data_IF_971519808249
#
_entry.id   IF_971519808249
#
_cell.length_a   1.000
_cell.length_b   1.000
_cell.length_c   1.000
_cell.angle_alpha   90.00
_cell.angle_beta   90.00
_cell.angle_gamma   90.00
#
_symmetry.space_group_name_H-M   'P 1'
#
loop_
_entity.id
_entity.type
_entity.pdbx_description
1 polymer ?
#
# COMPACT_ATOMS: atom_id res chain seq x y z
N UNK A 1 -0.31 10.23 -1.95
CA UNK A 1 1.09 9.60 -2.08
C UNK A 1 2.28 10.47 -2.35
N UNK A 2 2.03 11.77 -2.58
CA UNK A 2 2.86 12.12 -2.66
C UNK A 2 3.55 12.91 -1.29
N UNK A 3 2.95 12.51 -0.29
CA UNK A 3 3.46 12.50 1.13
C UNK A 3 4.24 11.41 1.20
N UNK A 4 3.99 9.94 0.95
CA UNK A 4 4.80 8.71 1.30
C UNK A 4 5.72 9.36 0.29
N UNK A 5 6.22 9.45 -1.12
CA UNK A 5 7.27 9.99 -1.65
C UNK A 5 7.91 11.08 -1.20
N UNK A 6 7.13 11.89 -0.46
CA UNK A 6 8.14 13.15 0.14
C UNK A 6 8.85 12.57 1.47
N UNK A 7 8.27 11.99 2.12
CA UNK A 7 8.70 11.58 3.30
C UNK A 7 9.46 10.32 3.33
N UNK A 8 9.53 9.69 2.40
CA UNK A 8 10.32 8.37 1.85
C UNK A 8 11.93 9.39 0.99
N UNK A 9 11.78 10.30 0.28
CA UNK A 9 13.02 10.82 -0.52
C UNK A 9 13.88 12.03 0.91
N UNK A 10 13.16 12.76 1.72
CA UNK A 10 13.78 13.15 2.95
C UNK A 10 14.60 12.66 3.67
N UNK A 11 14.57 11.32 3.68
CA UNK A 11 15.43 9.84 4.26
C UNK A 11 16.23 9.06 3.55
N UNK A 12 15.80 9.92 2.34
CA UNK A 12 16.51 9.10 1.28
C UNK A 12 18.12 8.27 1.20
N UNK A 13 17.42 6.70 1.86
CA UNK A 13 18.25 5.74 1.44
C UNK A 13 17.59 4.73 0.94
N UNK A 14 17.85 4.35 -0.08
CA UNK A 14 17.17 3.13 -0.84
C UNK A 14 17.05 1.77 -0.26
N UNK A 15 17.71 1.87 1.07
CA UNK A 15 18.47 0.57 1.88
C UNK A 15 18.13 1.11 3.14
N UNK A 16 16.52 0.61 3.32
CA UNK A 16 16.05 0.54 4.79
C UNK A 16 17.80 -0.07 6.02
N UNK A 17 18.27 -0.99 5.87
CA UNK A 17 19.01 -2.02 5.57
C UNK A 17 19.85 -3.02 5.14
N UNK A 18 20.73 -2.88 5.82
CA UNK A 18 21.89 -4.35 4.37
C UNK A 18 21.01 -4.94 4.08
N UNK A 19 19.93 -5.61 4.23
CA UNK A 19 19.62 -6.63 3.73
C UNK A 19 18.02 -6.42 3.25
N UNK A 20 17.27 -4.86 2.90
CA UNK A 20 16.24 -4.88 2.56
C UNK A 20 16.66 -3.16 2.15
N UNK A 21 15.34 -3.14 1.08
CA UNK A 21 15.55 -1.63 -0.07
C UNK A 21 14.40 -1.59 -0.01
N UNK A 22 13.95 -0.44 -1.10
CA UNK A 22 12.73 -0.29 -1.41
C UNK A 22 12.45 -0.47 -3.26
N UNK A 23 11.34 -0.96 -3.16
CA UNK A 23 10.72 -0.80 -4.47
C UNK A 23 9.20 -0.28 -4.98
N UNK A 24 9.18 0.59 -5.96
CA UNK A 24 8.06 1.77 -6.08
C UNK A 24 7.84 2.69 -5.21
N UNK A 25 8.61 3.08 -4.42
CA UNK A 25 9.13 4.13 -3.09
C UNK A 25 8.75 3.67 -1.71
N UNK A 26 8.05 2.77 -1.89
CA UNK A 26 7.33 2.28 -0.26
C UNK A 26 7.62 0.64 -0.23
N UNK A 27 7.70 -0.18 -0.92
CA UNK A 27 7.41 -1.73 -1.13
C UNK A 27 8.60 -2.59 -0.24
N UNK A 28 8.70 -2.44 0.49
CA UNK A 28 9.75 -3.36 1.12
C UNK A 28 10.33 -4.78 0.45
N UNK A 29 11.53 -4.64 -0.09
CA UNK A 29 12.27 -5.73 -0.21
C UNK A 29 13.43 -6.22 0.00
N UNK A 30 13.28 -7.72 0.62
CA UNK A 30 14.53 -8.31 1.15
C UNK A 30 15.43 -8.71 0.30
N UNK A 31 16.68 -8.57 0.80
CA UNK A 31 17.41 -8.84 -0.64
C UNK A 31 18.44 -10.91 0.11
N UNK A 32 17.43 -11.44 0.84
CA UNK A 32 18.00 -12.55 1.43
C UNK A 32 16.94 -13.56 0.67
N UNK A 33 17.86 -15.64 0.75
CA UNK A 33 17.00 -16.37 0.27
C UNK A 33 15.85 -16.50 0.39
N UNK A 34 15.06 -15.78 1.37
CA UNK A 34 13.79 -16.21 1.79
C UNK A 34 13.07 -14.61 1.51
N UNK A 35 13.16 -14.29 0.28
CA UNK A 35 12.38 -13.02 -0.57
C UNK A 35 11.55 -13.96 -0.91
N UNK A 36 10.45 -14.07 -0.54
CA UNK A 36 9.32 -14.44 -1.07
C UNK A 36 8.61 -13.57 -2.14
N UNK A 37 8.88 -13.85 -3.01
CA UNK A 37 8.07 -12.84 -4.15
C UNK A 37 6.60 -13.24 -4.33
N UNK A 38 5.58 -12.04 -3.76
CA UNK A 38 4.20 -12.94 -3.51
C UNK A 38 3.86 -12.67 -5.40
N UNK A 39 3.65 -13.80 -5.88
CA UNK A 39 2.71 -13.95 -7.38
C UNK A 39 1.19 -14.26 -6.55
N UNK A 40 0.10 -13.76 -7.42
CA UNK A 40 -1.31 -14.11 -7.11
C UNK A 40 -1.54 -14.27 -5.71
N UNK A 41 -1.93 -16.00 -5.37
CA UNK A 41 -2.29 -15.62 -3.75
C UNK A 41 -1.28 -16.16 -3.11
N UNK A 42 -0.08 -16.18 -3.33
CA UNK A 42 0.77 -17.18 -2.39
C UNK A 42 1.10 -16.40 -1.06
N UNK A 43 1.18 -14.99 -1.27
CA UNK A 43 1.10 -14.06 0.20
C UNK A 43 -0.05 -13.45 0.69
N UNK A 44 -1.37 -14.64 0.78
CA UNK A 44 -2.27 -13.95 1.54
C UNK A 44 -2.13 -14.38 3.28
N UNK A 45 -3.17 -13.59 4.00
CA UNK A 45 -3.06 -13.75 5.63
C UNK A 45 -4.43 -14.90 5.77
N UNK A 46 -4.16 -15.57 6.30
CA UNK A 46 -5.00 -17.04 6.78
C UNK A 46 -6.36 -16.58 7.22
N UNK A 47 -7.72 -17.03 6.21
CA UNK A 47 -9.22 -16.60 6.74
C UNK A 47 -9.22 -17.54 7.72
N UNK A 48 -10.08 -17.63 9.01
CA UNK A 48 -10.51 -18.01 10.11
C UNK A 48 -11.80 -18.52 9.22
N UNK A 49 -12.48 -19.91 10.33
CA UNK A 49 -13.60 -20.69 10.17
C UNK A 49 -14.75 -19.94 9.91
N UNK A 50 -14.64 -18.57 10.62
CA UNK A 50 -15.76 -17.26 10.55
C UNK A 50 -16.15 -16.39 9.46
N UNK A 51 -14.96 -16.41 8.41
CA UNK A 51 -15.02 -16.15 7.08
C UNK A 51 -14.38 -14.70 7.00
N UNK A 52 -13.38 -14.62 8.46
CA UNK A 52 -12.80 -12.84 8.52
C UNK A 52 -11.04 -13.58 8.38
N UNK A 53 -10.57 -12.72 8.44
CA UNK A 53 -9.17 -12.10 7.86
C UNK A 53 -8.89 -11.68 9.25
N UNK A 54 -8.31 -12.22 9.97
CA UNK A 54 -7.58 -11.38 11.48
C UNK A 54 -6.18 -11.30 11.37
N UNK A 55 -5.43 -10.30 11.49
CA UNK A 55 -4.39 -9.74 11.28
C UNK A 55 -3.64 -9.46 12.52
N UNK A 56 -2.65 -9.90 12.90
CA UNK A 56 -2.30 -9.74 14.58
C UNK A 56 -1.36 -8.80 14.46
N UNK A 57 -1.76 -7.67 15.23
CA UNK A 57 -0.30 -6.12 15.00
C UNK A 57 -0.20 -6.07 16.43
N UNK A 58 1.39 -6.04 16.80
CA UNK A 58 1.80 -4.70 17.76
C UNK A 58 2.50 -3.32 17.06
N UNK A 59 2.25 -2.37 17.73
CA UNK A 59 2.38 -1.41 17.99
C UNK A 59 3.92 -0.81 18.70
N UNK A 60 4.77 -0.17 17.91
CA UNK A 60 6.06 0.43 18.70
C UNK A 60 5.34 1.23 19.84
N UNK A 61 6.07 1.23 20.91
CA UNK A 61 5.94 1.82 22.28
C UNK A 61 6.54 3.57 22.18
N UNK A 62 7.00 3.89 21.20
CA UNK A 62 7.28 4.95 20.97
C UNK A 62 6.27 6.16 19.97
N UNK A 63 5.06 5.46 19.60
CA UNK A 63 3.86 6.18 19.32
C UNK A 63 3.15 6.67 20.94
N UNK A 64 3.00 8.08 20.89
CA UNK A 64 1.59 8.73 21.54
C UNK A 64 0.59 8.18 21.70
N UNK A 65 -0.15 8.11 22.50
CA UNK A 65 -1.58 8.34 22.13
C UNK A 65 -2.63 8.95 21.37
N UNK A 66 -1.77 9.97 21.04
CA UNK A 66 -2.40 10.18 20.07
C UNK A 66 -2.55 9.76 18.30
N UNK A 67 -1.12 9.22 18.12
CA UNK A 67 -0.60 8.36 17.35
C UNK A 67 -1.10 7.24 16.97
N UNK A 68 -1.23 6.74 18.14
CA UNK A 68 -1.84 5.31 18.09
C UNK A 68 -3.51 5.07 17.76
N UNK A 69 -4.36 6.47 18.04
CA UNK A 69 -5.05 6.56 17.65
C UNK A 69 -5.33 6.49 16.40
N UNK A 70 -4.76 7.34 15.60
CA UNK A 70 -4.65 7.54 13.84
C UNK A 70 -4.35 6.50 13.67
N UNK A 71 -3.42 5.69 14.22
CA UNK A 71 -3.53 4.20 13.50
C UNK A 71 -4.40 3.30 13.64
N UNK A 72 -4.81 2.86 14.84
CA UNK A 72 -6.09 2.56 14.63
C UNK A 72 -7.80 2.71 13.91
N UNK A 73 -7.77 4.22 13.35
CA UNK A 73 -8.25 4.75 12.37
C UNK A 73 -7.79 4.23 11.30
N UNK A 74 -7.17 4.49 10.67
CA UNK A 74 -6.20 3.42 9.44
C UNK A 74 -6.90 2.40 9.33
N UNK A 75 -6.50 1.69 10.59
CA UNK A 75 -6.87 0.08 10.14
C UNK A 75 -8.32 0.04 10.22
N UNK A 76 -9.00 0.77 10.70
CA UNK A 76 -10.91 0.66 11.07
C UNK A 76 -11.01 1.39 9.27
N UNK A 77 -10.40 2.07 8.99
CA UNK A 77 -11.01 2.18 7.31
C UNK A 77 -10.77 1.12 6.48
N UNK A 78 -9.52 0.30 6.72
CA UNK A 78 -9.77 -0.89 5.78
C UNK A 78 -10.46 -2.06 6.00
N UNK A 79 -11.29 -2.21 7.65
CA UNK A 79 -11.68 -3.13 8.12
C UNK A 79 -13.11 -2.75 7.65
N UNK A 80 -13.71 -1.14 7.33
CA UNK A 80 -14.96 -1.02 6.84
C UNK A 80 -15.27 -1.33 5.93
N UNK A 81 -15.92 -2.49 5.45
CA UNK A 81 -16.77 -2.78 4.59
C UNK A 81 -15.77 -4.19 3.78
N UNK A 82 -15.21 -4.80 4.63
CA UNK A 82 -13.94 -5.56 4.26
C UNK A 82 -14.64 -6.59 5.37
N UNK A 83 -14.04 -8.15 5.01
CA UNK A 83 -13.47 -9.05 5.95
C UNK A 83 -12.12 -9.00 6.68
N UNK A 84 -11.52 -8.20 6.81
CA UNK A 84 -10.37 -8.03 7.56
C UNK A 84 -10.39 -7.33 8.55
N UNK A 85 -9.90 -7.97 9.93
CA UNK A 85 -9.57 -7.35 10.77
C UNK A 85 -8.45 -6.83 11.85
N UNK A 86 -8.12 -6.46 12.51
CA UNK A 86 -6.77 -5.99 13.05
C UNK A 86 -6.83 -6.34 14.37
N UNK A 87 -6.04 -7.26 14.64
CA UNK A 87 -6.47 -7.98 16.53
C UNK A 87 -5.02 -6.98 16.97
N UNK A 88 -5.00 -6.86 18.15
CA UNK A 88 -3.65 -6.90 19.40
C UNK A 88 -2.70 -8.26 19.07
N UNK A 89 -1.61 -8.38 19.17
CA UNK A 89 -0.84 -9.34 19.09
C UNK A 89 -1.14 -10.06 20.65
N UNK A 90 -0.99 -11.24 20.72
CA UNK A 90 -0.95 -12.38 21.88
C UNK A 90 0.33 -13.46 21.81
N UNK A 91 -0.01 -14.20 21.14
CA UNK A 91 0.54 -15.15 20.95
C UNK A 91 1.23 -15.83 19.37
N UNK A 92 0.55 -14.78 18.04
CA UNK A 92 0.29 -15.54 17.12
C UNK A 92 1.45 -15.26 16.31
N UNK A 93 2.29 -15.83 15.68
CA UNK A 93 3.26 -16.30 15.34
C UNK A 93 3.51 -15.34 14.00
N UNK A 94 2.49 -14.93 13.05
CA UNK A 94 2.63 -14.47 12.00
C UNK A 94 1.88 -12.76 12.51
N UNK A 95 2.64 -11.30 12.11
CA UNK A 95 2.06 -10.57 12.28
C UNK A 95 2.75 -9.36 11.93
N UNK A 96 1.95 -8.38 11.94
CA UNK A 96 2.22 -6.78 11.59
C UNK A 96 3.23 -5.94 12.31
N UNK A 97 4.21 -5.60 12.61
CA UNK A 97 4.76 -5.16 13.65
C UNK A 97 5.15 -3.49 13.42
N UNK A 98 4.36 -2.68 13.77
CA UNK A 98 4.11 -1.16 12.93
C UNK A 98 5.16 -0.80 14.41
N UNK A 99 5.74 0.47 13.17
CA UNK A 99 7.21 0.86 14.00
C UNK A 99 7.65 2.10 13.39
N UNK A 100 7.80 3.19 14.67
CA UNK A 100 8.21 4.28 13.72
C UNK A 100 9.64 4.81 13.11
N UNK A 101 9.70 3.58 12.24
CA UNK A 101 11.21 3.67 11.08
C UNK A 101 11.60 5.21 10.67
N UNK A 102 11.95 5.08 9.71
CA UNK A 102 12.59 6.25 8.70
C UNK A 102 11.60 6.10 7.81
N UNK A 103 10.61 6.69 7.21
CA UNK A 103 9.66 7.11 6.16
C UNK A 103 8.58 5.71 6.20
N UNK A 104 7.74 5.70 5.15
CA UNK A 104 6.35 5.35 5.08
C UNK A 104 6.57 4.05 4.55
N UNK A 105 6.47 2.78 4.94
CA UNK A 105 6.77 1.41 3.87
C UNK A 105 6.37 0.02 4.37
N UNK A 106 5.92 -0.32 3.81
CA UNK A 106 5.38 -1.93 3.90
C UNK A 106 6.12 -2.69 3.52
N UNK A 107 5.95 -4.30 3.63
CA UNK A 107 6.43 -5.27 2.84
C UNK A 107 4.83 -5.86 2.07
N UNK A 108 5.36 -6.46 1.56
CA UNK A 108 3.98 -6.89 0.17
C UNK A 108 3.13 -8.36 1.07
N UNK A 109 2.16 -8.49 1.04
CA UNK A 109 1.14 -9.39 1.48
C UNK A 109 1.70 -10.33 2.96
N UNK A 110 1.38 -11.31 3.19
CA UNK A 110 1.94 -12.16 4.35
C UNK A 110 3.15 -12.96 4.40
N UNK A 111 4.19 -12.44 5.20
CA UNK A 111 5.26 -12.99 4.73
C UNK A 111 5.51 -14.47 5.46
N UNK A 112 4.96 -14.67 6.61
CA UNK A 112 5.23 -15.33 7.59
C UNK A 112 5.95 -14.81 8.42
N UNK A 113 5.37 -15.25 10.27
CA UNK A 113 6.15 -14.63 11.47
C UNK A 113 6.14 -12.76 11.31
N UNK A 114 7.48 -12.47 11.98
CA UNK A 114 7.55 -10.70 12.33
C UNK A 114 7.46 -9.98 10.82
N UNK A 115 6.80 -9.32 10.82
CA UNK A 115 6.94 -8.21 9.35
C UNK A 115 6.59 -6.67 9.52
N UNK A 116 7.29 -5.99 9.36
CA UNK A 116 7.26 -4.72 9.62
C UNK A 116 6.48 -3.50 8.84
N UNK A 117 5.88 -3.01 9.38
CA UNK A 117 4.86 -1.96 8.61
C UNK A 117 5.38 -0.88 8.96
N UNK A 118 6.39 0.25 8.36
CA UNK A 118 6.81 1.14 9.12
C UNK A 118 6.06 2.76 8.49
N UNK A 119 5.71 3.44 9.77
CA UNK A 119 4.58 4.37 10.08
C UNK A 119 5.97 5.72 10.73
N UNK A 120 6.47 6.66 9.98
CA UNK A 120 7.29 7.58 10.80
C UNK A 120 6.46 8.70 11.02
N UNK A 121 6.91 9.12 12.64
CA UNK A 121 6.33 9.90 12.82
C UNK A 121 7.20 11.51 12.65
N UNK A 122 6.14 12.49 12.21
CA UNK A 122 4.93 13.23 12.24
C UNK A 122 4.43 12.22 11.06
N UNK A 123 5.17 12.22 9.49
CA UNK A 123 5.06 12.48 8.06
C UNK A 123 4.42 11.30 7.70
N UNK A 124 3.83 9.54 8.40
CA UNK A 124 3.28 8.88 7.73
C UNK A 124 1.52 8.99 8.66
N UNK A 125 1.79 9.75 9.57
CA UNK A 125 0.98 9.62 10.62
C UNK A 125 -0.46 10.04 9.80
N UNK A 126 -1.15 9.93 9.03
CA UNK A 126 -2.33 10.79 8.32
C UNK A 126 -3.41 9.12 8.04
N UNK A 127 -3.94 9.13 8.29
CA UNK A 127 -5.59 7.75 8.23
C UNK A 127 -5.12 7.51 6.97
N UNK A 128 -4.78 8.05 5.53
CA UNK A 128 -4.76 7.49 4.54
C UNK A 128 -3.83 6.54 3.93
N UNK A 129 -2.73 7.37 4.81
CA UNK A 129 -1.00 6.78 4.63
C UNK A 129 -0.89 5.46 5.24
N UNK A 130 -1.80 5.50 6.91
CA UNK A 130 -1.57 4.26 7.20
C UNK A 130 -2.54 3.24 6.17
N UNK A 131 -3.57 4.16 5.67
CA UNK A 131 -4.29 2.57 4.86
C UNK A 131 -3.74 2.05 4.11
N UNK A 132 -2.98 2.95 3.01
CA UNK A 132 -2.02 2.76 1.87
C UNK A 132 -1.15 1.40 2.55
N UNK A 133 -0.29 1.80 3.12
CA UNK A 133 0.98 0.69 3.68
C UNK A 133 0.43 -0.80 4.20
N UNK A 134 -1.33 -0.49 4.91
CA UNK A 134 -2.27 -1.68 5.20
C UNK A 134 -2.41 -2.58 4.08
N UNK A 135 -2.62 -1.52 3.05
CA UNK A 135 -3.27 -2.16 1.88
C UNK A 135 -2.08 -2.98 1.02
N UNK A 136 -0.44 -2.55 1.15
CA UNK A 136 0.55 -3.05 0.99
C UNK A 136 0.64 -4.71 1.44
N UNK A 137 0.18 -4.68 3.11
CA UNK A 137 0.65 -5.44 3.73
C UNK A 137 -1.10 -6.58 3.28
N UNK A 138 -1.32 -6.23 2.92
CA UNK A 138 -2.85 -7.02 2.34
C UNK A 138 -2.20 -7.93 1.04
N UNK A 139 -1.46 -7.53 0.40
CA UNK A 139 -0.73 -8.17 -1.01
C UNK A 139 -0.69 -7.00 -1.84
N UNK A 140 -1.70 -5.23 -2.00
CA UNK A 140 -1.96 -4.42 -3.21
C UNK A 140 -0.52 -4.02 -3.43
N UNK A 141 -0.22 -4.33 -4.91
CA UNK A 141 0.99 -3.27 -5.29
C UNK A 141 0.34 -1.86 -5.70
N UNK A 142 0.65 -0.92 -6.36
CA UNK A 142 0.42 0.40 -7.19
C UNK A 142 -0.62 -0.36 -8.06
N UNK A 143 -1.61 1.04 -8.03
CA UNK A 143 -2.76 0.92 -9.12
C UNK A 143 -2.05 1.56 -10.48
N UNK A 144 -1.05 2.14 -10.70
CA UNK A 144 -0.16 2.32 -11.71
C UNK A 144 0.74 1.42 -12.65
N UNK A 145 0.78 0.26 -11.20
CA UNK A 145 1.82 -0.86 -11.85
C UNK A 145 1.01 -1.78 -11.99
N UNK A 146 -0.55 -1.81 -12.82
CA UNK A 146 -0.90 -2.82 -13.37
C UNK A 146 -0.74 -3.11 -14.57
N UNK A 147 -1.07 -4.46 -14.95
CA UNK A 147 -0.39 -4.89 -16.14
C UNK A 147 -1.19 -4.29 -17.49
N UNK A 148 -2.67 -4.02 -17.80
CA UNK A 148 -3.39 -3.18 -18.01
C UNK A 148 -3.27 -1.97 -18.31
N UNK A 149 -2.33 -0.98 -16.92
CA UNK A 149 -2.23 0.36 -16.70
C UNK A 149 -2.44 1.60 -17.83
N UNK A 150 -1.61 0.91 -18.93
CA UNK A 150 -1.51 1.89 -20.01
C UNK A 150 -2.91 1.68 -21.25
N UNK A 151 -3.69 1.06 -20.84
CA UNK A 151 -5.24 1.60 -21.30
C UNK A 151 -6.11 2.86 -21.11
N UNK A 152 -5.37 2.97 -19.26
CA UNK A 152 -6.20 4.19 -18.68
C UNK A 152 -5.11 5.28 -18.73
N UNK A 153 -3.81 5.14 -18.54
CA UNK A 153 -2.18 6.16 -18.18
C UNK A 153 -2.04 6.34 -19.27
N UNK A 154 -1.05 7.60 -19.75
CA UNK A 154 0.07 7.54 -19.97
C UNK A 154 1.04 7.93 -19.18
N UNK A 155 1.91 6.87 -19.02
CA UNK A 155 3.49 7.45 -18.50
C UNK A 155 4.42 8.20 -19.45
N UNK A 156 4.29 9.52 -18.91
CA UNK A 156 5.12 10.34 -19.48
C UNK A 156 7.16 10.05 -18.89
N UNK A 157 7.40 9.11 -19.50
CA UNK A 157 8.80 8.79 -19.00
C UNK A 157 10.12 9.88 -19.28
N UNK A 158 10.20 10.84 -20.16
CA UNK A 158 10.89 11.82 -19.60
C UNK A 158 11.09 12.87 -18.72
N UNK A 159 9.80 13.07 -18.13
CA UNK A 159 9.69 13.61 -17.15
C UNK A 159 10.35 13.13 -15.54
N UNK A 160 10.28 11.57 -15.67
CA UNK A 160 10.56 11.00 -14.77
C UNK A 160 12.42 11.16 -14.48
N UNK A 161 12.17 11.48 -12.76
CA UNK A 161 13.96 11.10 -12.37
C UNK A 161 14.55 9.75 -12.93
N UNK A 162 15.36 9.73 -13.54
CA UNK A 162 16.23 8.64 -14.34
C UNK A 162 16.18 7.04 -13.54
N UNK A 163 16.45 7.82 -12.01
CA UNK A 163 17.33 6.55 -10.80
C UNK A 163 15.83 6.17 -10.02
N UNK A 164 14.51 6.82 -10.55
CA UNK A 164 13.36 6.45 -10.37
C UNK A 164 12.35 5.81 -11.11
N UNK A 165 12.77 5.50 -12.37
CA UNK A 165 12.10 4.84 -13.75
C UNK A 165 11.74 3.53 -13.56
N UNK A 166 12.33 2.89 -12.55
CA UNK A 166 12.01 1.59 -11.68
C UNK A 166 10.12 1.84 -11.12
N UNK A 167 10.77 2.62 -10.17
CA UNK A 167 8.63 2.61 -10.02
C UNK A 167 7.57 2.95 -10.54
N UNK A 168 7.99 2.77 -11.97
CA UNK A 168 6.82 3.03 -13.57
C UNK A 168 7.08 1.45 -13.87
N UNK A 169 7.74 0.49 -13.43
CA UNK A 169 7.57 -1.00 -14.01
C UNK A 169 6.00 -1.19 -13.61
N UNK A 170 5.75 -2.20 -14.65
CA UNK A 170 4.28 -3.14 -14.37
C UNK A 170 4.51 -4.47 -13.55
N UNK A 171 3.70 -4.50 -13.46
CA UNK A 171 3.88 -6.07 -12.31
C UNK A 171 2.70 -7.13 -13.22
N UNK A 172 2.71 -8.26 -13.39
CA UNK A 172 1.80 -9.30 -13.68
C UNK A 172 0.93 -9.37 -12.52
N UNK A 173 0.08 -8.54 -12.74
CA UNK A 173 -1.09 -8.13 -11.35
C UNK A 173 -2.16 -9.51 -12.12
N UNK A 174 -3.03 -10.00 -11.01
CA UNK A 174 -4.47 -10.43 -10.87
C UNK A 174 -5.45 -9.12 -10.89
N UNK A 175 -6.16 -8.77 -11.57
CA UNK A 175 -6.87 -7.67 -11.92
C UNK A 175 -8.28 -7.62 -10.73
N UNK A 176 -8.67 -8.86 -10.74
CA UNK A 176 -9.65 -9.11 -9.97
C UNK A 176 -11.40 -9.31 -10.85
N UNK A 177 -10.94 -8.86 -11.99
CA UNK A 177 -12.17 -8.55 -13.34
C UNK A 177 -12.62 -7.54 -12.29
N UNK A 178 -12.05 -6.20 -12.02
CA UNK A 178 -12.01 -5.16 -11.45
C UNK A 178 -11.47 -4.20 -12.25
N UNK A 179 -12.49 -2.89 -12.50
CA UNK A 179 -11.97 -2.06 -13.36
C UNK A 179 -10.54 -1.17 -13.00
N UNK A 180 -9.80 -0.28 -13.73
CA UNK A 180 -9.31 0.41 -13.19
C UNK A 180 -9.63 1.70 -12.27
N UNK A 181 -8.82 1.53 -11.29
CA UNK A 181 -8.96 2.85 -10.13
C UNK A 181 -8.78 4.30 -10.22
N UNK A 182 -9.05 5.22 -11.13
CA UNK A 182 -7.99 6.36 -10.73
C UNK A 182 -8.29 6.90 -9.18
N UNK A 183 -9.20 6.86 -8.69
CA UNK A 183 -9.46 7.11 -7.39
C UNK A 183 -8.95 6.14 -6.06
N UNK A 184 -8.01 5.14 -6.54
CA UNK A 184 -7.58 4.24 -5.77
C UNK A 184 -6.74 5.02 -4.54
N UNK A 185 -6.91 4.98 -3.41
CA UNK A 185 -5.62 5.06 -2.49
C UNK A 185 -4.07 4.66 -2.85
N UNK A 186 -4.31 3.16 -3.59
CA UNK A 186 -3.29 2.89 -4.16
C UNK A 186 -2.24 3.34 -5.55
N UNK A 187 -2.85 4.68 -6.15
CA UNK A 187 -2.41 5.03 -7.18
C UNK A 187 -1.59 5.84 -7.05
N UNK A 188 -0.35 6.35 -7.38
CA UNK A 188 0.14 7.58 -7.72
C UNK A 188 -0.04 8.65 -8.04
N UNK A 189 0.58 10.42 -7.45
CA UNK A 189 -0.46 11.42 -8.10
C UNK A 189 0.33 11.97 -9.70
N UNK A 190 -0.47 12.74 -9.73
CA UNK A 190 0.18 12.84 -11.26
C UNK A 190 1.86 13.49 -11.58
N UNK A 191 2.03 13.74 -10.35
CA UNK A 191 3.46 14.52 -10.44
C UNK A 191 4.66 14.01 -9.92
N UNK A 192 4.26 12.37 -9.50
CA UNK A 192 5.15 11.36 -8.31
C UNK A 192 6.47 11.30 -9.34
N UNK A 193 7.64 11.31 -8.83
CA UNK A 193 9.08 11.55 -8.74
C UNK A 193 9.88 12.46 -9.95
N UNK A 194 8.64 13.41 -10.54
CA UNK A 194 9.02 14.59 -11.50
C UNK A 194 10.09 15.21 -11.62
N UNK A 195 10.75 15.29 -12.52
CA UNK A 195 11.88 15.81 -12.55
C UNK A 195 12.12 17.55 -12.82
N UNK A 196 11.15 18.18 -13.17
CA UNK A 196 10.92 19.37 -13.22
C UNK A 196 9.52 20.25 -13.48
N UNK A 197 9.07 19.59 -12.55
CA UNK A 197 7.28 19.67 -12.27
C UNK A 197 6.54 19.18 -13.28
N UNK A 198 6.39 18.97 -14.48
CA UNK A 198 5.65 18.35 -15.43
C UNK A 198 5.03 16.80 -14.87
N UNK A 199 3.91 16.53 -15.44
CA UNK A 199 2.90 15.16 -15.53
C UNK A 199 4.19 14.22 -15.44
N UNK A 200 4.12 13.06 -14.49
CA UNK A 200 4.68 11.94 -15.04
C UNK A 200 3.37 10.78 -15.32
N UNK A 201 2.45 11.16 -15.01
CA UNK A 201 1.08 10.23 -15.05
C UNK A 201 0.28 10.93 -15.43
N UNK A 202 -0.52 10.55 -17.20
CA UNK A 202 -1.69 11.47 -17.31
C UNK A 202 -2.94 10.30 -17.50
N UNK A 203 -4.12 10.97 -17.24
CA UNK A 203 -5.20 10.09 -17.69
C UNK A 203 -5.16 10.53 -19.20
N UNK A 204 -5.87 9.05 -19.66
CA UNK A 204 -5.57 8.59 -21.43
C UNK A 204 -7.25 9.13 -21.44
N UNK A 205 -8.03 9.31 -20.79
CA UNK A 205 -9.81 9.58 -21.07
C UNK A 205 -9.76 11.32 -20.82
N UNK A 206 -10.49 11.66 -22.00
CA UNK A 206 -10.60 13.62 -21.75
C UNK A 206 -11.93 13.99 -20.78
N UNK A 207 -13.00 12.85 -20.38
CA UNK A 207 -13.96 13.23 -19.35
C UNK A 207 -13.28 13.14 -17.88
N UNK A 208 -11.80 12.94 -17.94
CA UNK A 208 -10.92 12.76 -16.60
C UNK A 208 -10.15 13.87 -15.73
N UNK A 209 -10.53 15.50 -16.76
CA UNK A 209 -9.51 16.51 -16.52
C UNK A 209 -10.37 16.79 -14.67
N UNK A 210 -10.77 16.28 -14.00
CA UNK A 210 -11.18 16.56 -12.66
C UNK A 210 -10.49 15.44 -11.85
N UNK A 211 -10.52 14.51 -12.36
CA UNK A 211 -9.47 13.06 -11.83
C UNK A 211 -8.49 13.89 -10.72
N UNK A 212 -8.34 14.04 -9.81
CA UNK A 212 -7.21 13.72 -8.36
C UNK A 212 -6.64 12.49 -8.21
N UNK A 213 -5.58 12.21 -8.96
CA UNK A 213 -4.79 11.15 -8.90
C UNK A 213 -3.72 11.27 -7.47
N UNK A 214 -3.95 10.00 -6.64
CA UNK A 214 -2.75 10.34 -5.64
C UNK A 214 -3.35 10.76 -4.29
N UNK A 215 -4.89 10.17 -4.08
CA UNK A 215 -5.43 10.73 -3.16
C UNK A 215 -4.91 9.60 -2.21
N UNK A 216 -5.02 10.44 -0.43
CA UNK A 216 -4.42 9.66 0.74
C UNK A 216 -5.62 10.50 1.81
N UNK A 217 -6.90 9.73 1.01
CA UNK A 217 -7.77 10.48 2.47
C UNK A 217 -8.31 9.20 2.82
N UNK A 218 -8.83 8.11 2.02
CA UNK A 218 -9.15 6.90 2.42
C UNK A 218 -9.19 5.93 0.49
N UNK A 219 -9.70 4.56 1.75
CA UNK A 219 -9.90 3.93 0.67
C UNK A 219 -11.56 3.87 -0.44
N UNK A 220 -11.23 3.64 -1.69
CA UNK A 220 -12.23 3.79 -2.64
C UNK A 220 -13.18 2.40 -2.28
N UNK A 221 -14.20 2.72 -3.31
CA UNK A 221 -14.77 1.89 -2.58
C UNK A 221 -14.31 0.55 -3.97
N UNK A 222 -13.35 1.06 -5.15
CA UNK A 222 -13.17 -0.08 -5.72
C UNK A 222 -11.90 -0.98 -4.81
N UNK A 223 -11.24 0.00 -3.70
CA UNK A 223 -10.52 -0.47 -3.25
C UNK A 223 -10.96 -1.89 -2.23
N UNK A 224 -11.84 -1.67 -1.72
CA UNK A 224 -12.78 -2.44 -1.03
C UNK A 224 -13.06 -3.39 -1.58
N UNK A 225 -13.84 -3.28 -2.93
CA UNK A 225 -13.97 -4.40 -3.50
C UNK A 225 -12.83 -5.35 -3.98
N UNK A 226 -11.72 -4.60 -4.33
CA UNK A 226 -10.66 -5.42 -4.40
C UNK A 226 -9.94 -6.40 -2.65
N UNK A 227 -9.99 -5.77 -1.97
CA UNK A 227 -10.22 -6.54 -0.75
C UNK A 227 -11.03 -8.23 -0.78
N UNK A 228 -12.20 -7.37 -1.02
CA UNK A 228 -13.14 -8.47 -0.96
C UNK A 228 -13.06 -9.90 -1.41
N UNK A 229 -12.77 -9.12 -3.19
CA UNK A 229 -12.53 -10.32 -4.42
C UNK A 229 -11.34 -10.91 -3.57
N UNK A 230 -10.26 -10.46 -3.54
CA UNK A 230 -8.93 -10.67 -3.33
C UNK A 230 -8.85 -12.14 -2.03
N UNK A 231 -9.78 -11.82 -0.84
CA UNK A 231 -9.75 -12.64 0.36
C UNK A 231 -11.34 -13.44 0.25
N UNK A 232 -11.75 -13.55 -1.11
CA UNK A 232 -13.31 -13.89 -1.21
C UNK A 232 -14.28 -13.68 0.24
N UNK A 233 -14.14 -12.04 0.60
CA UNK A 233 -14.85 -12.56 1.32
C UNK A 233 -16.39 -12.84 1.44
N UNK A 234 -17.22 -13.05 1.89
CA UNK A 234 -18.44 -13.50 1.82
C UNK A 234 -19.27 -12.29 1.60
N UNK A 235 -20.44 -12.42 1.57
CA UNK A 235 -21.24 -11.06 1.02
C UNK A 235 -21.53 -10.50 2.65
N UNK A 236 -20.84 -8.98 2.69
CA UNK A 236 -20.79 -8.70 3.96
C UNK A 236 -22.20 -7.24 3.67
N UNK A 237 -23.37 -8.19 4.64
CA UNK A 237 -24.63 -7.26 4.82
C UNK A 237 -23.97 -5.64 5.15
N UNK A 238 -23.87 -4.84 4.60
CA UNK A 238 -24.03 -3.41 5.10
C UNK A 238 -24.81 -3.48 6.22
N UNK A 239 -24.28 -3.79 7.66
CA UNK A 239 -24.82 -2.87 8.79
C UNK A 239 -24.49 -2.18 9.45
#
# INVERSE_FOLDING_TARGET
MDEIIKANELHASRIIDSTTSLREGDIAVSSGRRSKVCFARSCLWNKSVDGRVYIAYRLSTEYTEMETKLIKKGMENVEKGTCVRFVPRTHQEDYIDIQAKSGCWSYLGARGGRQTVSLQSPDCLQVGVISHELMHALGFVHEQSRFDRDSYVTVMWPNIWRDRLRNFEKFRTDNLDLPYDYGSIMHYGMYAYSQDGEPTIVPKNSNTKDIKLGQTTSLSHIDKLKINKLYNCGDMDDN
#
